data_IF_836801535023
#
_entry.id   IF_836801535023
#
_cell.length_a   1.000
_cell.length_b   1.000
_cell.length_c   1.000
_cell.angle_alpha   90.00
_cell.angle_beta   90.00
_cell.angle_gamma   90.00
#
_symmetry.space_group_name_H-M   'P 1'
#
loop_
_entity.id
_entity.type
_entity.pdbx_description
1 polymer ?
#
# COMPACT_ATOMS: atom_id res chain seq x y z
N UNK A 1 -67.39 -54.66 44.78
CA UNK A 1 -65.89 -54.78 44.11
C UNK A 1 -66.36 -53.30 42.72
N UNK A 2 -65.02 -52.52 42.38
CA UNK A 2 -65.32 -51.39 42.28
C UNK A 2 -64.78 -51.63 40.24
N UNK A 3 -65.75 -50.87 39.23
CA UNK A 3 -65.24 -50.69 38.10
C UNK A 3 -64.20 -50.28 37.53
N UNK A 4 -63.89 -50.66 36.43
CA UNK A 4 -62.51 -50.07 35.70
C UNK A 4 -63.20 -49.13 34.96
N UNK A 5 -62.34 -48.00 35.74
CA UNK A 5 -62.07 -46.50 34.14
C UNK A 5 -61.13 -46.98 33.37
N UNK A 6 -61.54 -46.64 32.13
CA UNK A 6 -61.17 -46.76 31.18
C UNK A 6 -60.22 -44.99 30.83
N UNK A 7 -58.90 -44.93 31.07
CA UNK A 7 -58.21 -43.54 30.51
C UNK A 7 -57.74 -43.78 28.92
N UNK A 8 -58.35 -42.80 28.16
CA UNK A 8 -58.03 -42.70 27.02
C UNK A 8 -57.08 -41.07 26.89
N UNK A 9 -56.11 -41.20 27.00
CA UNK A 9 -54.54 -40.75 26.63
C UNK A 9 -55.42 -39.91 25.44
N UNK A 10 -55.95 -38.29 25.84
CA UNK A 10 -55.84 -37.67 24.42
C UNK A 10 -54.27 -36.82 24.02
N UNK A 11 -53.91 -37.42 23.01
CA UNK A 11 -52.93 -36.60 22.24
C UNK A 11 -52.71 -35.60 21.58
N UNK A 12 -53.15 -34.00 22.51
CA UNK A 12 -52.92 -33.17 22.22
C UNK A 12 -51.45 -32.87 21.06
N UNK A 13 -51.78 -32.76 19.44
CA UNK A 13 -51.09 -32.51 18.56
C UNK A 13 -51.03 -30.64 18.43
N UNK A 14 -50.12 -30.51 19.47
CA UNK A 14 -49.17 -28.97 19.17
C UNK A 14 -48.77 -29.18 17.75
N UNK A 15 -49.60 -27.93 16.90
CA UNK A 15 -48.67 -27.59 15.80
C UNK A 15 -47.49 -26.76 16.37
N UNK A 16 -46.52 -27.20 15.73
CA UNK A 16 -45.25 -26.20 16.22
C UNK A 16 -45.49 -25.41 14.84
N UNK A 17 -45.26 -24.22 14.85
CA UNK A 17 -45.05 -23.66 13.44
C UNK A 17 -43.63 -23.52 12.93
N UNK A 18 -44.17 -24.09 11.90
CA UNK A 18 -43.54 -24.34 10.63
C UNK A 18 -41.70 -23.65 11.13
N UNK A 19 -40.74 -23.89 11.35
CA UNK A 19 -39.57 -22.84 11.24
C UNK A 19 -39.65 -22.58 9.33
N UNK A 20 -39.95 -20.88 9.53
CA UNK A 20 -39.27 -20.63 8.03
C UNK A 20 -38.11 -21.18 8.06
N UNK A 21 -38.00 -22.02 6.96
CA UNK A 21 -36.43 -21.73 6.54
C UNK A 21 -36.03 -20.07 5.81
N UNK A 22 -35.26 -19.77 6.86
CA UNK A 22 -34.54 -18.38 6.34
C UNK A 22 -34.10 -19.14 4.92
N UNK A 23 -34.80 -18.30 3.45
CA UNK A 23 -33.92 -18.12 2.68
C UNK A 23 -32.74 -17.52 2.75
N UNK A 24 -31.75 -18.75 2.31
CA UNK A 24 -30.39 -18.20 2.19
C UNK A 24 -30.54 -16.67 1.02
N UNK A 25 -30.29 -15.37 1.53
CA UNK A 25 -30.03 -14.59 0.92
C UNK A 25 -28.66 -14.78 -0.14
N UNK A 26 -29.31 -14.91 -1.17
CA UNK A 26 -28.27 -15.10 -2.30
C UNK A 26 -27.24 -14.10 -1.83
N UNK A 27 -25.72 -14.97 -1.83
CA UNK A 27 -24.76 -13.75 -1.47
C UNK A 27 -24.45 -13.07 -2.94
N UNK A 28 -24.62 -11.81 -3.19
CA UNK A 28 -24.10 -11.50 -4.96
C UNK A 28 -22.86 -11.71 -4.97
N UNK A 29 -23.26 -12.86 -6.27
CA UNK A 29 -22.56 -13.53 -6.53
C UNK A 29 -21.63 -12.80 -7.79
N UNK A 30 -20.09 -12.69 -7.72
CA UNK A 30 -19.07 -11.94 -8.52
C UNK A 30 -19.15 -13.04 -10.09
N UNK A 31 -19.79 -11.98 -11.06
CA UNK A 31 -19.63 -12.80 -12.73
C UNK A 31 -18.35 -12.56 -12.97
N UNK A 32 -17.74 -13.87 -13.24
CA UNK A 32 -16.49 -13.90 -14.29
C UNK A 32 -17.01 -12.94 -15.92
N UNK A 33 -16.48 -12.05 -15.83
CA UNK A 33 -16.30 -10.74 -17.41
C UNK A 33 -15.71 -12.40 -18.47
N UNK A 34 -15.71 -11.85 -19.87
CA UNK A 34 -15.87 -12.74 -20.98
C UNK A 34 -14.20 -12.52 -20.91
N UNK A 35 -13.93 -13.33 -21.03
CA UNK A 35 -12.32 -14.26 -21.30
C UNK A 35 -11.45 -13.73 -22.64
N UNK A 36 -11.84 -13.26 -23.30
CA UNK A 36 -11.78 -13.33 -25.29
C UNK A 36 -11.95 -11.49 -25.11
N UNK A 37 -11.85 -10.45 -24.43
CA UNK A 37 -11.87 -9.21 -24.61
C UNK A 37 -10.28 -9.04 -24.65
N UNK A 38 -9.02 -8.02 -25.65
CA UNK A 38 -7.81 -7.72 -25.09
C UNK A 38 -7.78 -6.82 -24.10
N UNK A 39 -6.69 -7.39 -23.05
CA UNK A 39 -6.45 -6.61 -21.90
C UNK A 39 -6.03 -5.35 -22.12
N UNK A 40 -7.38 -3.77 -20.70
CA UNK A 40 -7.20 -2.97 -21.23
C UNK A 40 -5.65 -2.31 -20.70
N UNK A 41 -5.16 -3.10 -20.29
CA UNK A 41 -3.84 -2.73 -19.34
C UNK A 41 -1.90 -2.92 -20.69
N UNK A 42 -0.74 -2.33 -20.32
CA UNK A 42 0.56 -2.56 -21.20
C UNK A 42 0.30 -4.05 -20.87
N UNK A 43 0.51 -5.08 -22.24
CA UNK A 43 1.49 -5.84 -22.13
C UNK A 43 2.77 -6.09 -22.16
N UNK A 44 3.19 -7.31 -21.05
CA UNK A 44 4.55 -6.52 -21.40
C UNK A 44 5.19 -7.78 -22.84
N UNK A 45 6.27 -7.23 -23.01
CA UNK A 45 6.87 -7.77 -24.34
C UNK A 45 7.38 -9.30 -23.98
N UNK A 46 6.77 -10.36 -24.89
CA UNK A 46 6.83 -11.51 -25.11
C UNK A 46 6.08 -12.06 -25.04
N UNK A 47 4.83 -11.88 -24.21
CA UNK A 47 3.61 -12.12 -23.30
C UNK A 47 2.71 -12.73 -24.98
N UNK A 48 1.85 -13.23 -24.77
CA UNK A 48 0.58 -13.08 -25.91
C UNK A 48 -0.81 -14.14 -25.10
N UNK A 49 -1.71 -12.74 -25.35
CA UNK A 49 -3.00 -13.34 -24.86
C UNK A 49 -3.34 -14.16 -24.92
N UNK A 50 -3.86 -15.17 -24.17
CA UNK A 50 -4.77 -16.29 -23.84
C UNK A 50 -3.26 -17.61 -24.05
N UNK A 51 -2.23 -17.59 -24.09
CA UNK A 51 -1.20 -18.34 -24.07
C UNK A 51 -0.52 -18.28 -22.93
N UNK A 52 0.10 -17.39 -22.91
CA UNK A 52 1.46 -17.29 -21.50
C UNK A 52 0.85 -16.10 -21.07
N UNK A 53 0.05 -15.26 -21.31
CA UNK A 53 -1.00 -14.73 -20.07
C UNK A 53 -2.17 -14.41 -20.52
N UNK A 54 -3.04 -14.17 -19.28
CA UNK A 54 -4.77 -14.31 -19.24
C UNK A 54 -5.41 -13.20 -18.48
N UNK A 55 -6.07 -12.50 -19.48
CA UNK A 55 -6.74 -11.09 -18.91
C UNK A 55 -8.54 -11.31 -18.54
N UNK A 56 -8.54 -10.77 -17.47
CA UNK A 56 -9.91 -10.92 -17.15
C UNK A 56 -10.35 -9.88 -16.03
N UNK A 57 -11.52 -10.07 -15.80
CA UNK A 57 -12.64 -9.09 -14.81
C UNK A 57 -13.50 -9.74 -14.27
N UNK A 58 -13.79 -9.47 -12.43
CA UNK A 58 -14.81 -10.05 -11.55
C UNK A 58 -15.33 -8.71 -11.41
N UNK A 59 -16.79 -8.78 -11.86
CA UNK A 59 -17.89 -7.74 -11.69
C UNK A 59 -18.47 -8.39 -9.89
N UNK A 60 -18.30 -7.17 -8.74
CA UNK A 60 -18.57 -7.24 -7.56
C UNK A 60 -19.77 -6.33 -7.04
N UNK A 61 -20.16 -6.33 -5.76
CA UNK A 61 -21.18 -5.41 -5.65
C UNK A 61 -20.25 -4.05 -5.01
N UNK A 62 -20.31 -3.09 -5.33
CA UNK A 62 -19.60 -1.92 -4.30
C UNK A 62 -20.22 -1.88 -2.96
N UNK A 63 -20.79 -2.31 -2.39
CA UNK A 63 -21.65 -2.64 -0.73
C UNK A 63 -21.59 -3.75 -0.70
N UNK A 64 -21.11 -5.01 -0.39
CA UNK A 64 -21.05 -6.27 -0.02
C UNK A 64 -22.45 -6.58 1.23
N UNK A 65 -22.43 -5.32 1.58
CA UNK A 65 -23.84 -6.08 2.71
C UNK A 65 -25.56 -5.95 2.01
N UNK A 66 -25.28 -4.79 1.03
CA UNK A 66 -26.82 -4.27 0.39
C UNK A 66 -26.94 -5.51 -0.98
N UNK A 67 -27.71 -5.95 -0.89
CA UNK A 67 -28.31 -7.07 -2.13
C UNK A 67 -28.76 -5.73 -2.99
N UNK A 68 -28.26 -6.07 -4.38
CA UNK A 68 -28.50 -4.98 -5.44
C UNK A 68 -27.72 -3.84 -5.29
N UNK A 69 -26.90 -3.52 -4.66
CA UNK A 69 -26.03 -2.78 -4.90
C UNK A 69 -24.96 -2.12 -6.12
N UNK A 70 -24.51 -0.94 -6.51
CA UNK A 70 -24.09 -0.62 -7.71
C UNK A 70 -22.62 -1.69 -7.46
N UNK A 71 -22.45 -1.96 -9.25
CA UNK A 71 -21.13 -2.81 -9.32
C UNK A 71 -19.80 -1.97 -9.36
N UNK A 72 -18.99 -2.91 -8.91
CA UNK A 72 -17.42 -2.72 -9.27
C UNK A 72 -17.02 -3.93 -10.15
N UNK A 73 -16.05 -3.32 -10.93
CA UNK A 73 -15.42 -4.42 -12.04
C UNK A 73 -13.50 -4.05 -11.46
N UNK A 74 -13.62 -5.64 -10.82
CA UNK A 74 -11.92 -5.73 -10.50
C UNK A 74 -11.47 -6.61 -11.89
N UNK A 75 -10.44 -6.00 -12.18
CA UNK A 75 -9.51 -6.27 -13.36
C UNK A 75 -8.18 -7.29 -12.94
N UNK A 76 -8.10 -8.42 -13.99
CA UNK A 76 -7.29 -9.15 -13.32
C UNK A 76 -6.35 -9.37 -14.21
N UNK A 77 -4.50 -9.81 -14.60
CA UNK A 77 -4.05 -10.64 -15.27
C UNK A 77 -3.14 -12.15 -14.62
N UNK A 78 -4.02 -12.81 -15.30
CA UNK A 78 -3.13 -14.17 -14.94
C UNK A 78 -1.71 -14.36 -15.91
N UNK A 79 -0.33 -14.52 -15.20
CA UNK A 79 0.73 -14.76 -15.86
C UNK A 79 0.93 -16.37 -15.79
N UNK A 80 0.65 -16.96 -16.71
CA UNK A 80 1.09 -18.32 -17.12
C UNK A 80 2.19 -18.99 -16.54
N UNK A 81 2.21 -20.26 -16.44
CA UNK A 81 3.44 -20.86 -15.83
C UNK A 81 3.70 -21.52 -17.28
N UNK A 82 5.16 -21.77 -17.95
CA UNK A 82 5.69 -22.28 -18.78
C UNK A 82 6.11 -23.75 -19.11
N UNK A 83 5.75 -23.91 -17.58
CA UNK A 83 6.25 -25.12 -17.57
C UNK A 83 4.94 -26.35 -17.80
N UNK A 84 4.97 -27.19 -18.52
CA UNK A 84 3.89 -28.22 -18.62
C UNK A 84 3.33 -28.65 -17.33
N UNK A 85 3.83 -28.89 -16.44
CA UNK A 85 2.86 -29.35 -15.04
C UNK A 85 3.40 -28.73 -13.84
N UNK A 86 2.82 -26.95 -13.97
CA UNK A 86 3.22 -26.53 -12.98
C UNK A 86 2.86 -26.83 -11.76
N UNK A 87 3.05 -26.50 -10.39
CA UNK A 87 2.27 -26.51 -9.29
C UNK A 87 0.28 -25.89 -9.13
N UNK A 88 -0.31 -26.52 -9.21
CA UNK A 88 -1.44 -25.92 -8.99
C UNK A 88 -2.10 -24.66 -8.27
N UNK A 89 -1.14 -24.69 -7.36
CA UNK A 89 -1.70 -23.42 -6.46
C UNK A 89 -0.30 -21.93 -7.16
N UNK A 90 -1.70 -21.32 -7.08
CA UNK A 90 -0.62 -20.03 -7.84
C UNK A 90 -0.36 -19.09 -6.62
N UNK A 91 0.16 -17.71 -7.17
CA UNK A 91 0.75 -16.91 -6.45
C UNK A 91 -0.19 -15.88 -6.65
N UNK A 92 -0.89 -14.88 -5.87
CA UNK A 92 -1.77 -13.83 -6.18
C UNK A 92 -1.23 -12.72 -5.28
N UNK A 93 -0.25 -11.89 -6.11
CA UNK A 93 0.02 -10.65 -5.84
C UNK A 93 -0.61 -9.81 -4.82
N UNK A 94 -0.62 -8.59 -3.75
CA UNK A 94 -1.11 -7.72 -3.34
C UNK A 94 -0.36 -6.52 -3.03
N UNK A 95 -0.61 -5.51 -3.73
CA UNK A 95 -0.03 -4.28 -4.03
C UNK A 95 -0.17 -3.48 -3.13
N UNK A 96 0.72 -2.71 -2.94
CA UNK A 96 1.12 -1.73 -1.72
C UNK A 96 0.22 -0.50 -2.28
N UNK A 97 1.04 0.67 -1.51
CA UNK A 97 0.36 2.19 -1.67
C UNK A 97 -0.38 2.72 -0.08
N UNK A 98 -1.91 2.39 -0.39
CA UNK A 98 -2.96 2.25 -1.27
C UNK A 98 -3.14 2.70 -2.88
N UNK A 99 -3.65 2.55 -3.44
CA UNK A 99 -4.40 3.45 -4.37
C UNK A 99 -2.90 3.11 -6.10
N UNK A 100 -2.09 2.69 -5.35
CA UNK A 100 -1.33 1.75 -6.65
C UNK A 100 -1.93 0.55 -7.70
N UNK A 101 -1.30 0.60 -8.88
CA UNK A 101 -1.75 -0.12 -9.72
C UNK A 101 -0.29 -1.71 -10.19
N UNK A 102 -1.06 -2.52 -9.73
CA UNK A 102 0.00 -3.54 -9.92
C UNK A 102 -0.44 -4.10 -11.70
N UNK A 103 -1.60 -3.89 -12.20
CA UNK A 103 -1.43 -4.15 -14.08
C UNK A 103 -0.96 -2.76 -14.02
N UNK A 104 -0.75 -1.96 -14.30
CA UNK A 104 0.41 -0.55 -14.61
C UNK A 104 1.67 -1.32 -14.45
N UNK A 105 1.60 -1.58 -13.42
CA UNK A 105 3.43 -2.35 -13.04
C UNK A 105 3.46 -3.64 -13.94
N UNK A 106 2.80 -4.16 -14.16
CA UNK A 106 2.90 -5.60 -14.98
C UNK A 106 4.05 -5.66 -15.69
N UNK A 107 4.28 -5.35 -16.90
CA UNK A 107 5.82 -5.63 -17.04
C UNK A 107 7.36 -5.92 -15.96
N UNK A 108 7.30 -4.95 -14.62
CA UNK A 108 8.19 -4.71 -13.70
C UNK A 108 7.57 -6.45 -12.96
N UNK A 109 7.07 -6.68 -12.85
CA UNK A 109 6.11 -7.46 -11.67
C UNK A 109 6.82 -8.80 -12.37
N UNK A 110 6.29 -8.92 -14.32
CA UNK A 110 6.35 -10.43 -14.33
C UNK A 110 8.00 -10.88 -14.31
N UNK A 111 8.73 -9.22 -14.48
CA UNK A 111 10.12 -9.48 -14.22
C UNK A 111 10.50 -10.18 -13.07
N UNK A 112 9.96 -9.31 -11.91
CA UNK A 112 10.15 -9.65 -10.81
C UNK A 112 10.04 -11.26 -10.49
N UNK A 113 8.77 -11.41 -10.69
CA UNK A 113 8.62 -13.13 -10.80
C UNK A 113 9.00 -14.09 -11.83
N UNK A 114 9.44 -14.01 -12.34
CA UNK A 114 9.87 -14.59 -13.87
C UNK A 114 10.67 -16.22 -12.93
N UNK A 115 11.16 -15.62 -12.33
CA UNK A 115 11.69 -17.06 -11.54
C UNK A 115 11.11 -18.39 -10.55
N UNK A 116 9.98 -17.43 -10.22
CA UNK A 116 8.79 -18.34 -9.35
C UNK A 116 7.91 -18.65 -10.33
N UNK A 117 7.35 -17.92 -11.37
CA UNK A 117 6.64 -18.54 -12.52
C UNK A 117 6.94 -19.84 -13.09
N UNK A 118 8.09 -20.01 -13.16
CA UNK A 118 8.77 -21.28 -13.45
C UNK A 118 8.02 -22.48 -13.26
N UNK A 119 7.43 -22.33 -12.16
CA UNK A 119 6.68 -23.88 -10.86
C UNK A 119 5.25 -23.27 -10.99
N UNK A 120 5.14 -21.76 -11.16
CA UNK A 120 3.41 -21.51 -10.98
C UNK A 120 2.89 -20.55 -11.94
N UNK A 121 1.58 -20.28 -11.59
CA UNK A 121 0.68 -19.54 -12.37
C UNK A 121 1.18 -17.79 -11.71
N UNK A 122 0.63 -16.82 -11.64
CA UNK A 122 1.36 -15.54 -11.00
C UNK A 122 -0.26 -14.75 -11.57
N UNK A 123 -0.77 -14.43 -10.23
CA UNK A 123 -1.84 -13.51 -10.21
C UNK A 123 -1.93 -12.28 -10.01
N UNK A 124 -2.17 -11.30 -10.92
CA UNK A 124 -1.76 -9.98 -10.62
C UNK A 124 -3.38 -9.21 -10.79
N UNK A 125 -3.70 -8.50 -9.73
CA UNK A 125 -5.06 -7.31 -10.17
C UNK A 125 -5.51 -6.09 -9.33
N UNK A 126 -5.96 -5.59 -9.78
CA UNK A 126 -5.87 -4.32 -9.13
C UNK A 126 -7.01 -4.18 -8.45
N UNK A 127 -6.60 -3.39 -6.86
CA UNK A 127 -7.81 -3.58 -5.88
C UNK A 127 -8.53 -2.55 -6.29
N UNK A 128 -10.15 -2.39 -6.03
CA UNK A 128 -10.76 -1.79 -6.11
C UNK A 128 -10.38 -0.03 -6.14
N UNK A 129 -10.96 0.67 -6.98
CA UNK A 129 -10.69 2.05 -6.50
C UNK A 129 -9.45 2.06 -7.70
N UNK A 130 -8.54 1.38 -8.03
CA UNK A 130 -7.00 1.28 -8.31
C UNK A 130 -7.30 1.96 -10.29
N UNK A 131 -6.56 2.19 -10.64
CA UNK A 131 -6.32 2.34 -12.05
C UNK A 131 -7.32 1.40 -13.17
N UNK A 132 -7.03 0.72 -12.96
CA UNK A 132 -7.91 -0.87 -13.86
C UNK A 132 -9.10 -1.23 -13.65
N UNK A 133 -9.37 -0.77 -12.06
CA UNK A 133 -10.43 -1.80 -11.43
C UNK A 133 -11.86 -0.59 -10.48
N UNK A 134 -12.46 -0.24 -11.38
CA UNK A 134 -13.08 0.69 -11.03
C UNK A 134 -12.65 1.91 -10.30
N UNK A 135 -12.02 2.70 -11.18
CA UNK A 135 -11.16 3.74 -10.71
C UNK A 135 -11.45 4.89 -10.00
N UNK A 136 -11.19 5.23 -8.93
CA UNK A 136 -11.39 6.46 -7.82
C UNK A 136 -11.05 7.52 -8.87
N UNK A 137 -10.52 8.24 -9.86
CA UNK A 137 -10.31 9.64 -10.47
C UNK A 137 -11.15 10.72 -10.21
N UNK A 138 -10.70 11.68 -9.15
CA UNK A 138 -11.01 13.04 -9.36
C UNK A 138 -10.51 14.05 -10.14
N UNK A 139 -10.58 14.93 -11.25
CA UNK A 139 -10.36 15.53 -11.69
C UNK A 139 -9.18 16.46 -11.18
N UNK A 140 -8.27 17.08 -11.82
CA UNK A 140 -7.09 17.74 -11.16
C UNK A 140 -7.92 19.46 -11.20
N UNK A 141 -8.98 19.95 -12.10
CA UNK A 141 -9.68 20.81 -11.70
C UNK A 141 -10.96 20.74 -10.87
N UNK A 142 -11.03 19.93 -10.10
CA UNK A 142 -11.69 19.33 -9.11
C UNK A 142 -11.27 19.55 -7.82
N UNK A 143 -9.53 18.31 -7.68
CA UNK A 143 -8.81 18.40 -6.18
C UNK A 143 -8.23 19.80 -6.29
N UNK A 144 -7.76 20.53 -7.21
CA UNK A 144 -6.99 21.77 -6.87
C UNK A 144 -7.90 22.59 -6.57
N UNK A 145 -9.01 22.99 -6.68
CA UNK A 145 -10.19 23.96 -5.94
C UNK A 145 -9.51 24.67 -4.81
N UNK A 146 -9.53 26.10 -4.52
CA UNK A 146 -9.32 26.40 -3.18
C UNK A 146 -10.32 26.17 -2.47
N UNK A 147 -10.10 25.43 -0.91
CA UNK A 147 -11.29 25.37 0.03
C UNK A 147 -10.60 26.35 1.34
N UNK A 148 -12.06 26.83 1.62
CA UNK A 148 -11.70 27.86 2.80
C UNK A 148 -11.88 26.63 4.27
N UNK A 149 -10.71 26.69 4.90
CA UNK A 149 -10.34 26.09 6.10
C UNK A 149 -11.89 26.14 6.97
N UNK A 150 -12.20 25.63 7.71
CA UNK A 150 -13.07 25.98 8.52
C UNK A 150 -12.95 26.46 9.83
N UNK A 151 -13.23 27.58 10.31
CA UNK A 151 -12.64 28.80 11.71
C UNK A 151 -12.34 27.72 12.99
N UNK A 152 -13.03 26.64 13.14
CA UNK A 152 -12.74 25.79 14.40
C UNK A 152 -11.12 25.14 14.33
N UNK A 153 -11.21 24.54 12.93
CA UNK A 153 -9.46 23.87 12.47
C UNK A 153 -8.57 25.03 12.18
N UNK A 154 -9.15 26.46 12.52
CA UNK A 154 -8.30 27.77 12.27
C UNK A 154 -8.20 27.69 14.00
N UNK A 155 -8.44 27.81 14.68
CA UNK A 155 -8.68 27.97 16.58
C UNK A 155 -8.40 26.42 17.03
N UNK A 156 -8.07 25.47 16.57
CA UNK A 156 -7.48 24.35 17.19
C UNK A 156 -6.09 24.61 16.88
N UNK A 157 -5.84 24.83 15.53
CA UNK A 157 -4.53 25.04 14.82
C UNK A 157 -3.99 26.41 15.73
N UNK A 158 -4.35 27.69 16.26
CA UNK A 158 -4.32 28.61 16.88
C UNK A 158 -3.62 28.17 17.96
N UNK A 159 -4.64 27.17 18.66
CA UNK A 159 -4.37 26.88 20.40
C UNK A 159 -3.05 25.82 20.54
N UNK A 160 -2.26 25.48 18.92
CA UNK A 160 -1.35 24.29 19.97
C UNK A 160 0.25 25.33 19.53
N UNK A 161 0.82 25.39 20.97
CA UNK A 161 2.11 26.69 21.15
C UNK A 161 3.30 25.61 20.38
N UNK A 162 3.23 26.15 19.28
CA UNK A 162 5.10 26.00 18.71
C UNK A 162 4.73 26.56 17.80
N UNK A 163 5.62 27.50 16.68
CA UNK A 163 6.02 27.51 15.61
C UNK A 163 6.49 26.50 14.54
N UNK A 164 6.71 25.65 15.21
CA UNK A 164 6.93 24.18 14.49
C UNK A 164 5.95 23.15 14.04
N UNK A 165 4.70 23.28 14.77
CA UNK A 165 4.09 22.18 14.67
C UNK A 165 2.50 23.20 13.50
N UNK A 166 2.41 24.52 13.92
CA UNK A 166 1.77 25.41 12.85
C UNK A 166 1.53 25.25 11.57
N UNK A 167 3.25 25.00 11.32
CA UNK A 167 3.71 24.75 9.96
C UNK A 167 3.47 22.96 9.37
N UNK A 168 3.91 22.01 10.25
CA UNK A 168 3.00 20.86 9.92
C UNK A 168 1.61 20.93 10.15
N UNK A 169 1.03 21.62 10.23
CA UNK A 169 -0.10 20.98 10.32
C UNK A 169 -1.01 22.57 9.35
N UNK A 170 -0.10 23.70 9.21
CA UNK A 170 -0.28 23.94 7.59
C UNK A 170 0.10 23.18 6.44
N UNK A 171 1.07 22.76 6.40
CA UNK A 171 1.87 21.85 5.58
C UNK A 171 1.43 20.47 5.50
N UNK A 172 0.24 19.71 6.37
CA UNK A 172 -0.77 18.72 6.47
C UNK A 172 -1.71 19.16 5.85
N UNK A 173 -2.72 20.21 5.65
CA UNK A 173 -3.79 20.20 5.47
C UNK A 173 -4.03 21.36 4.44
N UNK A 174 -3.39 21.80 3.30
CA UNK A 174 -3.30 22.49 2.14
C UNK A 174 -3.74 21.84 0.84
N UNK A 175 -3.10 20.78 0.96
CA UNK A 175 -2.78 19.53 -0.21
C UNK A 175 -4.19 18.31 0.11
N UNK A 176 -3.41 17.46 0.87
CA UNK A 176 -4.60 16.25 1.45
C UNK A 176 -6.06 16.58 1.93
N UNK A 177 -6.29 17.47 2.68
CA UNK A 177 -7.73 18.31 3.37
C UNK A 177 -8.29 19.04 2.06
N UNK A 178 -7.64 19.54 1.19
CA UNK A 178 -8.27 20.07 0.40
C UNK A 178 -8.49 19.48 -1.18
N UNK A 179 -7.73 18.03 -1.13
CA UNK A 179 -8.06 16.73 -2.13
C UNK A 179 -9.00 16.32 -1.47
N UNK A 180 -9.13 15.65 -0.23
CA UNK A 180 -10.84 15.15 0.08
C UNK A 180 -11.82 16.17 0.53
N UNK A 181 -11.67 17.31 0.85
CA UNK A 181 -12.85 18.01 0.98
C UNK A 181 -13.43 18.21 -0.83
N UNK A 182 -12.62 18.35 -1.69
CA UNK A 182 -13.14 18.45 -2.71
C UNK A 182 -13.32 17.24 -3.76
N UNK A 183 -13.14 16.24 -3.31
CA UNK A 183 -12.83 14.85 -4.07
C UNK A 183 -14.25 14.56 -3.30
N UNK A 184 -14.86 14.62 -2.01
CA UNK A 184 -15.58 13.61 -1.47
C UNK A 184 -17.13 13.57 -2.22
N UNK A 185 -17.52 15.35 -2.34
CA UNK A 185 -19.26 15.79 -2.88
C UNK A 185 -18.87 15.59 -4.60
N UNK A 186 -18.00 15.24 -5.36
CA UNK A 186 -17.63 14.84 -6.46
C UNK A 186 -18.07 13.77 -6.21
N UNK A 187 -17.51 12.90 -5.54
CA UNK A 187 -17.87 11.28 -5.84
C UNK A 187 -19.15 10.66 -5.04
N UNK A 188 -19.67 12.02 -4.49
CA UNK A 188 -21.47 11.66 -3.91
C UNK A 188 -22.05 12.07 -5.01
N UNK A 189 -21.44 12.98 -5.76
CA UNK A 189 -22.76 13.34 -7.12
C UNK A 189 -22.11 12.15 -8.00
N UNK A 190 -22.00 11.32 -8.34
CA UNK A 190 -21.62 10.49 -9.03
C UNK A 190 -22.44 8.91 -8.27
N UNK A 191 -22.52 8.74 -7.11
CA UNK A 191 -23.29 8.04 -6.17
C UNK A 191 -22.19 7.27 -6.25
N UNK A 192 -20.94 7.28 -5.93
CA UNK A 192 -20.23 6.34 -5.41
C UNK A 192 -19.74 7.19 -4.29
N UNK A 193 -20.00 5.48 -3.27
CA UNK A 193 -19.76 5.63 -1.81
C UNK A 193 -18.63 5.65 -1.16
N UNK A 194 -17.80 6.34 -1.65
CA UNK A 194 -16.67 6.15 -0.54
C UNK A 194 -15.99 5.84 0.83
N UNK A 195 -17.26 5.01 1.37
CA UNK A 195 -17.14 4.07 2.74
C UNK A 195 -17.08 2.54 2.58
N UNK A 196 -16.95 2.21 1.04
CA UNK A 196 -16.97 0.92 0.25
C UNK A 196 -16.12 0.68 -0.10
N UNK A 197 -15.12 1.61 -0.36
CA UNK A 197 -13.14 1.97 -0.56
C UNK A 197 -12.38 1.27 0.06
N UNK A 198 -12.67 0.63 1.12
CA UNK A 198 -12.06 -0.07 2.39
C UNK A 198 -11.58 -1.31 2.25
N UNK A 199 -9.93 -1.70 2.63
CA UNK A 199 -9.51 -3.40 2.70
C UNK A 199 -10.62 -4.39 2.95
N UNK A 200 -11.80 -3.96 4.15
CA UNK A 200 -12.66 -5.57 4.32
C UNK A 200 -13.30 -5.59 3.29
N UNK A 201 -13.96 -4.67 2.22
CA UNK A 201 -14.54 -4.57 0.79
C UNK A 201 -13.50 -5.29 -0.07
N UNK A 202 -11.88 -4.82 -0.08
CA UNK A 202 -11.36 -5.35 -0.71
C UNK A 202 -11.05 -6.76 -0.75
N UNK A 203 -10.90 -7.58 0.48
CA UNK A 203 -11.03 -8.75 1.04
C UNK A 203 -11.94 -9.55 0.11
N UNK A 204 -13.30 -8.98 0.19
CA UNK A 204 -13.95 -9.95 -0.20
C UNK A 204 -14.32 -9.93 -1.52
N UNK A 205 -13.38 -8.84 -2.44
CA UNK A 205 -13.18 -8.82 -3.86
C UNK A 205 -12.18 -9.53 -4.23
N UNK A 206 -11.17 -9.85 -3.21
CA UNK A 206 -9.98 -11.11 -3.47
C UNK A 206 -10.75 -12.11 -3.17
N UNK A 207 -11.64 -12.50 -2.19
CA UNK A 207 -12.51 -13.86 -2.24
C UNK A 207 -12.99 -14.21 -3.60
N UNK A 208 -13.78 -13.48 -3.96
CA UNK A 208 -14.37 -13.38 -5.13
C UNK A 208 -13.47 -13.98 -6.19
N UNK A 209 -12.64 -13.09 -6.93
CA UNK A 209 -11.48 -13.59 -7.41
C UNK A 209 -10.85 -14.49 -7.63
N UNK A 210 -10.74 -15.11 -6.14
CA UNK A 210 -10.53 -16.66 -6.02
C UNK A 210 -11.42 -17.67 -6.60
N UNK A 211 -12.30 -16.88 -6.45
CA UNK A 211 -13.54 -18.09 -6.61
C UNK A 211 -13.81 -18.13 -8.15
N UNK A 212 -13.89 -17.25 -8.74
CA UNK A 212 -13.77 -16.88 -10.26
C UNK A 212 -12.81 -17.91 -10.74
N UNK A 213 -11.66 -17.91 -10.39
CA UNK A 213 -10.55 -18.45 -11.18
C UNK A 213 -10.10 -19.51 -10.89
N UNK A 214 -10.63 -20.26 -9.76
CA UNK A 214 -11.32 -21.87 -9.22
C UNK A 214 -10.17 -22.85 -9.09
N UNK A 215 -8.50 -22.00 -8.88
CA UNK A 215 -7.80 -22.92 -8.07
C UNK A 215 -8.08 -23.53 -6.86
N UNK A 216 -7.68 -24.75 -6.83
CA UNK A 216 -8.10 -25.53 -5.58
C UNK A 216 -7.67 -24.93 -4.04
N UNK A 217 -5.73 -24.46 -4.24
CA UNK A 217 -5.56 -23.27 -2.85
C UNK A 217 -4.63 -22.05 -3.68
N UNK A 218 -4.61 -21.35 -2.71
CA UNK A 218 -3.20 -20.02 -3.21
C UNK A 218 -2.29 -19.55 -2.23
N UNK A 219 -1.50 -18.92 -2.84
CA UNK A 219 -0.24 -18.29 -1.75
C UNK A 219 -0.54 -17.30 -2.13
N UNK A 220 -0.23 -16.37 -0.98
CA UNK A 220 -0.93 -14.47 -1.05
C UNK A 220 1.03 -14.19 -1.11
N UNK A 221 1.05 -12.91 -2.15
CA UNK A 221 2.58 -12.16 -1.97
C UNK A 221 1.99 -10.86 -1.46
N UNK A 222 1.73 -10.27 -0.57
CA UNK A 222 1.72 -9.26 -0.22
C UNK A 222 2.71 -8.07 0.38
N UNK A 223 3.04 -7.10 -0.62
CA UNK A 223 3.77 -5.78 -0.23
C UNK A 223 3.36 -4.40 0.29
N UNK A 224 3.74 -3.53 1.39
CA UNK A 224 3.58 -2.67 1.67
C UNK A 224 1.86 -2.57 2.02
N UNK A 225 0.73 -1.39 1.83
CA UNK A 225 -0.53 -1.91 1.84
C UNK A 225 -1.08 -3.34 1.67
N UNK A 226 -0.85 -3.99 0.76
CA UNK A 226 -1.33 -5.43 0.68
C UNK A 226 -0.77 -6.22 1.78
N UNK A 227 0.40 -6.27 2.43
CA UNK A 227 0.41 -6.69 3.58
C UNK A 227 -1.17 -7.03 4.64
N UNK A 228 -1.30 -5.57 4.93
CA UNK A 228 -2.94 -5.02 5.32
C UNK A 228 -3.55 -5.69 4.96
N UNK A 229 -4.30 -6.30 3.71
CA UNK A 229 -4.82 -6.77 2.69
C UNK A 229 -4.88 -8.05 2.75
N UNK A 230 -3.49 -8.88 3.14
CA UNK A 230 -2.95 -9.88 3.26
C UNK A 230 -3.37 -10.65 4.82
N UNK A 231 -2.65 -9.84 5.43
CA UNK A 231 -3.49 -9.91 7.41
C UNK A 231 -5.12 -9.74 7.57
N UNK A 232 -5.53 -9.00 6.84
CA UNK A 232 -7.25 -8.79 7.34
C UNK A 232 -7.71 -9.96 6.02
N UNK A 233 -7.36 -10.21 5.33
CA UNK A 233 -7.96 -11.81 4.72
C UNK A 233 -8.00 -12.78 5.91
N UNK A 234 -6.58 -12.97 6.31
CA UNK A 234 -6.07 -13.75 7.23
C UNK A 234 -7.46 -13.88 8.74
N UNK A 235 -7.25 -12.52 8.85
CA UNK A 235 -8.46 -12.17 9.93
C UNK A 235 -9.99 -12.50 9.87
N UNK A 236 -10.07 -12.20 8.42
CA UNK A 236 -11.43 -12.61 7.54
C UNK A 236 -11.81 -14.17 7.76
N UNK A 237 -11.10 -15.22 7.46
CA UNK A 237 -10.88 -16.28 7.39
C UNK A 237 -11.30 -16.68 9.17
N UNK A 238 -10.46 -16.68 9.64
CA UNK A 238 -10.81 -16.61 11.26
C UNK A 238 -12.10 -16.62 11.90
N UNK A 239 -12.51 -15.44 11.14
CA UNK A 239 -13.85 -15.18 11.84
C UNK A 239 -15.44 -16.01 11.27
N UNK A 240 -14.62 -16.45 9.78
CA UNK A 240 -15.74 -17.18 8.92
C UNK A 240 -15.37 -18.50 8.93
N UNK A 241 -14.74 -19.43 10.02
CA UNK A 241 -14.78 -20.47 9.92
C UNK A 241 -15.88 -21.50 10.25
N UNK A 242 -15.87 -22.62 8.76
CA UNK A 242 -17.11 -23.16 8.79
C UNK A 242 -17.66 -22.88 7.39
N UNK A 243 -17.23 -21.64 6.64
CA UNK A 243 -17.87 -21.15 5.53
C UNK A 243 -16.89 -21.83 4.06
N UNK A 244 -17.35 -21.86 3.01
CA UNK A 244 -16.69 -22.75 1.98
C UNK A 244 -15.95 -21.30 1.48
N UNK A 245 -14.76 -21.27 1.76
CA UNK A 245 -13.78 -19.94 1.14
C UNK A 245 -12.96 -20.59 0.52
N UNK A 246 -12.17 -20.42 -1.03
CA UNK A 246 -10.93 -20.74 -0.89
C UNK A 246 -9.89 -20.76 -0.64
N UNK A 247 -9.26 -21.78 -0.65
CA UNK A 247 -8.04 -22.74 0.70
C UNK A 247 -6.91 -21.74 0.36
N UNK A 248 -6.32 -20.97 1.25
CA UNK A 248 -4.74 -20.79 1.43
C UNK A 248 -3.68 -21.56 1.59
N UNK A 249 -2.48 -21.90 1.23
CA UNK A 249 -1.20 -22.46 1.42
C UNK A 249 -0.76 -22.08 2.50
N UNK A 250 0.16 -20.59 1.76
CA UNK A 250 0.93 -20.08 2.36
C UNK A 250 0.63 -18.39 2.09
N UNK A 251 1.43 -17.44 2.73
CA UNK A 251 1.49 -16.34 2.93
C UNK A 251 2.52 -15.39 3.23
N UNK A 252 3.09 -14.39 2.30
CA UNK A 252 4.27 -13.54 2.35
C UNK A 252 3.97 -12.43 2.93
N UNK A 253 4.47 -11.62 4.12
CA UNK A 253 4.34 -10.49 4.52
C UNK A 253 5.43 -9.69 4.16
N UNK A 254 5.98 -8.55 3.19
CA UNK A 254 6.65 -8.29 3.11
C UNK A 254 6.74 -6.95 2.76
N UNK A 255 7.58 -6.01 4.26
CA UNK A 255 7.06 -4.45 4.31
C UNK A 255 5.95 -4.53 5.00
N UNK A 256 5.65 -5.03 6.41
CA UNK A 256 4.51 -4.75 6.83
C UNK A 256 3.85 -3.64 7.55
N UNK A 257 2.40 -3.75 7.13
CA UNK A 257 1.63 -2.75 7.69
C UNK A 257 1.02 -3.50 8.73
N UNK A 258 1.17 -3.36 9.79
CA UNK A 258 0.20 -4.16 10.67
C UNK A 258 -1.06 -3.37 11.11
N UNK A 259 -2.35 -4.25 11.01
CA UNK A 259 -3.48 -3.25 11.01
C UNK A 259 -3.42 -2.43 12.64
N UNK A 260 -2.80 -2.75 13.49
CA UNK A 260 -2.80 -2.15 15.37
C UNK A 260 -1.64 -1.14 15.08
N UNK A 261 -0.99 -1.03 14.11
CA UNK A 261 0.03 0.43 13.64
C UNK A 261 -0.40 1.75 13.75
N UNK A 262 -0.17 2.38 14.72
CA UNK A 262 -0.21 3.90 14.02
C UNK A 262 0.41 4.29 12.80
N UNK A 263 0.61 3.65 11.44
CA UNK A 263 1.24 3.74 10.25
C UNK A 263 1.81 5.59 10.39
N UNK A 264 0.86 6.84 10.38
CA UNK A 264 1.09 7.88 10.27
C UNK A 264 1.85 8.61 11.44
N UNK A 265 2.11 8.12 12.49
CA UNK A 265 2.62 8.25 13.66
C UNK A 265 4.28 7.80 13.83
N UNK A 266 4.34 6.58 13.04
CA UNK A 266 5.61 5.81 12.35
C UNK A 266 5.96 6.22 11.34
N UNK A 267 5.56 6.86 10.54
CA UNK A 267 5.77 7.80 9.35
C UNK A 267 6.91 8.81 9.63
N UNK A 268 6.39 9.50 10.77
CA UNK A 268 6.96 10.99 10.77
C UNK A 268 8.11 10.75 11.66
N UNK A 269 8.14 9.32 12.45
CA UNK A 269 9.47 8.96 12.99
C UNK A 269 10.66 8.28 11.97
N UNK A 270 9.96 7.62 11.03
CA UNK A 270 10.77 6.93 10.18
C UNK A 270 11.75 7.06 9.30
N UNK A 271 11.24 7.81 8.30
CA UNK A 271 12.23 8.95 7.45
C UNK A 271 12.78 9.47 8.13
N UNK A 272 12.70 10.70 8.84
CA UNK A 272 14.03 11.05 9.01
C UNK A 272 15.28 10.60 9.97
N UNK A 273 14.54 9.45 10.57
CA UNK A 273 16.01 8.34 11.21
C UNK A 273 16.46 7.47 9.89
N UNK A 274 15.83 7.26 8.85
CA UNK A 274 16.38 6.55 7.96
C UNK A 274 17.64 7.65 6.77
N UNK A 275 17.18 8.71 6.87
CA UNK A 275 18.34 9.81 6.05
C UNK A 275 19.37 9.73 7.41
N UNK A 276 19.35 10.00 8.38
CA UNK A 276 20.04 10.11 9.67
C UNK A 276 21.33 8.91 9.43
N UNK A 277 20.35 8.01 9.75
CA UNK A 277 21.04 6.67 9.25
C UNK A 277 22.18 6.13 8.10
N UNK A 278 21.39 6.51 6.97
CA UNK A 278 22.34 6.68 5.93
C UNK A 278 23.76 7.85 6.11
N UNK A 279 23.49 9.00 6.51
CA UNK A 279 24.11 10.18 6.60
C UNK A 279 25.29 9.32 8.10
N UNK A 280 25.01 8.61 8.71
CA UNK A 280 26.16 7.73 9.72
C UNK A 280 26.96 6.93 8.62
N UNK A 281 25.88 6.22 7.99
CA UNK A 281 26.80 5.04 7.79
C UNK A 281 27.42 5.89 6.05
N UNK A 282 27.48 6.93 5.77
CA UNK A 282 28.45 7.77 4.84
C UNK A 282 29.78 7.99 5.91
N UNK A 283 29.45 8.89 7.05
CA UNK A 283 30.40 9.08 8.03
C UNK A 283 31.62 7.89 8.09
N UNK A 284 30.97 6.43 8.66
CA UNK A 284 31.45 5.60 8.81
C UNK A 284 32.27 4.58 7.55
N UNK A 285 31.86 5.40 5.89
CA UNK A 285 33.27 4.47 5.33
C UNK A 285 33.56 5.51 4.53
N UNK A 286 34.94 5.03 4.14
CA UNK A 286 36.45 5.83 4.22
C UNK A 286 36.47 6.67 3.18
N UNK A 287 35.57 6.40 2.02
CA UNK A 287 35.77 7.46 0.78
C UNK A 287 34.44 8.27 0.82
N UNK A 288 33.11 7.82 1.74
CA UNK A 288 32.28 9.10 2.04
C UNK A 288 32.51 10.14 3.22
N UNK A 289 33.10 9.44 4.14
CA UNK A 289 33.44 10.33 5.30
C UNK A 289 34.45 11.11 5.12
N UNK A 290 35.49 10.57 4.03
CA UNK A 290 36.21 11.72 3.70
C UNK A 290 35.82 12.86 2.68
N UNK A 291 35.01 12.37 1.74
CA UNK A 291 34.33 13.31 0.50
C UNK A 291 33.57 14.41 1.36
N UNK A 292 33.11 13.66 2.46
CA UNK A 292 31.47 14.44 2.80
C UNK A 292 31.86 14.50 4.81
N UNK A 293 32.47 15.20 5.28
CA UNK A 293 32.85 14.86 6.91
C UNK A 293 31.96 15.48 7.62
N UNK A 294 31.35 14.67 8.65
CA UNK A 294 30.60 15.39 9.72
C UNK A 294 28.72 15.60 8.71
N UNK A 295 28.87 15.21 8.01
CA UNK A 295 27.46 15.00 7.13
C UNK A 295 26.01 15.39 7.50
N UNK A 296 26.15 14.59 8.57
CA UNK A 296 24.84 14.38 9.53
C UNK A 296 24.05 15.25 10.18
N UNK A 297 25.66 16.25 10.54
CA UNK A 297 25.38 17.31 11.60
C UNK A 297 25.41 18.33 10.34
N UNK A 298 25.87 18.78 9.33
CA UNK A 298 25.46 19.21 8.28
C UNK A 298 24.24 19.22 7.49
N UNK A 299 23.81 18.48 7.31
CA UNK A 299 22.41 17.84 7.07
C UNK A 299 21.17 18.82 7.45
N UNK A 300 21.18 18.87 9.53
CA UNK A 300 20.74 19.04 10.42
C UNK A 300 20.57 20.39 10.33
N UNK A 301 21.76 21.10 10.34
CA UNK A 301 22.36 22.26 10.42
C UNK A 301 21.52 23.25 9.17
N UNK A 302 21.56 22.53 7.98
CA UNK A 302 21.19 23.24 6.54
C UNK A 302 19.56 23.11 6.67
N UNK A 303 18.78 21.95 7.23
CA UNK A 303 17.87 21.97 7.57
C UNK A 303 17.16 23.20 8.30
N UNK A 304 17.79 23.02 9.15
CA UNK A 304 17.22 24.82 10.38
C UNK A 304 17.55 25.60 9.37
N UNK A 305 18.38 26.30 8.79
CA UNK A 305 18.56 27.54 8.38
C UNK A 305 17.79 27.33 7.48
N UNK A 306 17.18 26.25 6.36
CA UNK A 306 16.16 26.69 5.27
C UNK A 306 14.48 26.90 6.51
N UNK A 307 14.46 26.43 7.64
CA UNK A 307 13.43 26.98 8.72
C UNK A 307 13.58 28.19 9.52
N UNK A 308 14.67 28.67 9.18
CA UNK A 308 15.25 29.96 9.85
C UNK A 308 14.78 31.19 8.65
N UNK A 309 15.36 30.76 7.37
CA UNK A 309 15.00 31.61 6.33
C UNK A 309 15.08 30.50 4.63
N UNK A 310 14.48 30.49 4.17
CA UNK A 310 14.57 29.90 2.88
C UNK A 310 15.72 30.15 1.99
N UNK A 311 16.37 29.22 1.50
CA UNK A 311 17.24 29.14 0.65
C UNK A 311 17.35 29.65 -0.39
N UNK A 312 18.03 30.73 -1.15
CA UNK A 312 18.35 31.35 -2.57
C UNK A 312 19.29 30.92 -3.26
N UNK A 313 19.17 30.43 -4.27
CA UNK A 313 20.28 30.01 -4.74
C UNK A 313 20.06 30.18 -6.69
N UNK A 314 20.06 30.72 -7.00
CA UNK A 314 19.64 31.45 -8.51
C UNK A 314 18.52 31.47 -8.23
N UNK A 315 17.36 31.12 -9.69
CA UNK A 315 16.10 31.15 -9.16
C UNK A 315 15.31 30.19 -8.02
N UNK A 316 15.91 29.63 -7.46
CA UNK A 316 15.71 29.04 -6.75
C UNK A 316 14.90 29.29 -5.41
N UNK A 317 13.91 28.95 -4.65
CA UNK A 317 13.79 29.36 -3.53
C UNK A 317 13.22 28.34 -2.70
N UNK A 318 14.22 27.39 -1.85
CA UNK A 318 14.10 26.19 -1.23
C UNK A 318 13.83 26.20 0.22
N UNK A 319 12.84 26.05 1.04
CA UNK A 319 12.47 25.62 2.19
C UNK A 319 12.84 24.50 2.93
N UNK A 320 12.96 24.48 4.04
CA UNK A 320 12.74 23.50 4.72
C UNK A 320 12.42 22.46 4.52
N UNK A 321 10.72 22.35 4.14
CA UNK A 321 9.88 21.38 3.57
C UNK A 321 10.24 21.00 2.25
N UNK A 322 10.96 21.83 1.16
CA UNK A 322 11.34 21.14 0.22
C UNK A 322 12.61 20.09 0.31
N UNK A 323 13.33 20.57 1.15
CA UNK A 323 14.44 19.54 1.46
C UNK A 323 14.16 18.67 2.11
N UNK A 324 12.75 18.75 3.15
CA UNK A 324 12.68 17.21 3.56
C UNK A 324 12.06 16.43 2.94
N UNK A 325 10.70 17.17 1.68
CA UNK A 325 9.94 16.08 1.02
C UNK A 325 11.07 15.56 -0.12
N UNK A 326 12.24 16.17 -0.53
CA UNK A 326 13.26 15.84 -1.44
C UNK A 326 14.37 14.67 -0.80
N UNK A 327 14.52 15.09 0.38
CA UNK A 327 15.41 13.77 1.14
C UNK A 327 14.50 12.68 0.84
N UNK A 328 13.42 12.96 1.70
CA UNK A 328 12.67 11.91 2.05
C UNK A 328 11.66 10.77 0.49
N UNK A 329 12.10 12.05 -0.78
CA UNK A 329 11.59 10.96 -1.77
C UNK A 329 12.69 10.35 -2.24
N UNK A 330 14.09 10.63 -2.39
CA UNK A 330 15.05 10.20 -2.48
C UNK A 330 15.35 8.45 -1.80
N UNK A 331 14.92 8.44 -0.59
CA UNK A 331 15.01 7.34 -0.08
C UNK A 331 13.94 5.72 -0.53
N UNK A 332 12.98 6.64 -0.88
CA UNK A 332 11.65 5.99 -1.49
C UNK A 332 11.45 5.72 -3.07
N UNK A 333 11.77 6.25 -3.73
CA UNK A 333 11.11 6.46 -5.07
C UNK A 333 12.33 6.26 -6.43
N UNK A 334 12.71 5.61 -7.33
CA UNK A 334 13.22 5.41 -8.98
C UNK A 334 13.36 6.82 -8.84
N UNK A 335 14.33 7.29 -9.19
CA UNK A 335 14.90 9.12 -10.19
C UNK A 335 13.98 8.73 -11.26
N UNK A 336 13.97 7.83 -12.15
CA UNK A 336 13.29 7.56 -13.57
C UNK A 336 12.58 6.67 -13.51
N UNK A 337 10.85 6.64 -13.79
CA UNK A 337 10.08 5.77 -13.73
C UNK A 337 10.17 5.17 -15.11
N UNK A 338 10.82 6.13 -15.92
CA UNK A 338 11.19 5.74 -17.50
C UNK A 338 12.24 4.68 -18.05
N UNK A 339 13.25 4.93 -17.04
CA UNK A 339 14.90 4.03 -16.59
C UNK A 339 14.75 2.62 -16.26
N UNK A 340 14.28 1.53 -16.75
CA UNK A 340 14.20 0.28 -15.77
C UNK A 340 15.61 -0.18 -15.34
N UNK A 341 16.87 0.64 -15.90
CA UNK A 341 18.14 -0.07 -15.17
C UNK A 341 18.70 1.13 -13.93
N UNK A 342 17.73 2.04 -13.28
CA UNK A 342 17.96 2.80 -12.30
C UNK A 342 17.26 2.02 -11.30
N UNK A 343 17.99 1.38 -10.23
CA UNK A 343 17.70 0.87 -9.24
C UNK A 343 16.64 1.35 -8.03
N UNK A 344 15.51 1.19 -7.90
CA UNK A 344 14.77 2.18 -6.27
C UNK A 344 16.17 2.67 -5.49
N UNK A 345 15.94 3.89 -4.79
CA UNK A 345 16.78 4.09 -3.75
C UNK A 345 18.19 5.22 -4.18
N UNK A 346 18.74 4.58 -5.63
CA UNK A 346 19.80 5.31 -6.03
C UNK A 346 19.99 6.33 -5.58
N UNK A 347 18.53 7.52 -5.30
CA UNK A 347 18.62 8.77 -4.62
C UNK A 347 19.88 9.01 -3.52
N UNK A 348 19.20 8.14 -2.90
CA UNK A 348 19.83 8.21 -1.06
C UNK A 348 21.41 8.64 -1.21
N UNK A 349 22.07 7.56 -2.17
CA UNK A 349 23.21 7.76 -2.38
C UNK A 349 23.93 9.24 -2.82
N UNK A 350 23.05 10.07 -3.23
CA UNK A 350 23.50 11.22 -3.80
C UNK A 350 22.94 12.09 -2.67
N UNK A 351 22.01 11.62 -1.69
CA UNK A 351 21.72 12.99 -0.46
C UNK A 351 23.01 13.43 0.30
N UNK A 352 23.88 12.46 0.30
CA UNK A 352 25.86 13.27 0.82
C UNK A 352 26.14 14.84 -0.04
N UNK A 353 26.27 14.41 -1.33
CA UNK A 353 26.79 15.65 -2.40
C UNK A 353 25.53 16.69 -2.17
N UNK A 354 24.30 16.22 -2.36
CA UNK A 354 23.25 17.22 -2.39
C UNK A 354 23.30 18.49 -1.24
N UNK A 355 23.23 17.57 0.22
CA UNK A 355 23.65 18.70 1.37
C UNK A 355 25.02 19.31 1.49
N UNK A 356 26.18 18.65 0.50
CA UNK A 356 27.64 19.80 0.14
C UNK A 356 27.19 20.82 -1.10
N UNK A 357 26.35 20.61 -1.72
CA UNK A 357 26.51 21.58 -2.91
C UNK A 357 25.56 22.65 -2.36
N UNK A 358 24.74 22.47 -1.50
CA UNK A 358 23.73 23.30 -1.21
C UNK A 358 24.51 24.53 -0.34
N UNK A 359 24.83 23.60 0.62
CA UNK A 359 25.84 24.98 1.67
C UNK A 359 27.11 25.23 0.61
N UNK A 360 27.35 25.36 -0.56
CA UNK A 360 28.12 26.23 -1.53
C UNK A 360 27.31 26.78 -2.57
N UNK A 361 26.18 26.81 -2.40
CA UNK A 361 25.27 27.90 -3.33
C UNK A 361 25.46 26.68 -4.54
N UNK A 362 24.79 26.14 -4.58
CA UNK A 362 24.94 24.90 -5.54
C UNK A 362 23.76 23.99 -5.85
N UNK A 363 22.80 23.97 -6.25
CA UNK A 363 21.47 23.40 -6.53
C UNK A 363 21.58 22.10 -7.48
N UNK A 364 22.53 21.67 -8.48
CA UNK A 364 22.42 20.83 -9.39
C UNK A 364 21.97 19.61 -8.76
N UNK A 365 22.66 18.88 -7.66
CA UNK A 365 22.40 17.69 -7.19
C UNK A 365 20.24 17.65 -6.72
N UNK A 366 20.36 18.77 -5.96
CA UNK A 366 18.82 18.64 -5.63
C UNK A 366 17.87 19.35 -6.83
N UNK A 367 17.83 19.85 -7.66
CA UNK A 367 17.18 19.70 -8.69
C UNK A 367 17.35 18.41 -9.58
N UNK A 368 18.03 17.64 -9.82
CA UNK A 368 18.53 16.13 -10.12
C UNK A 368 17.39 15.36 -9.58
N UNK A 369 17.62 15.46 -7.64
CA UNK A 369 16.49 14.38 -7.21
C UNK A 369 15.01 15.22 -7.29
N UNK A 370 14.96 16.18 -7.02
CA UNK A 370 13.41 16.58 -7.52
C UNK A 370 12.74 16.36 -8.70
N UNK A 371 13.97 16.25 -9.80
CA UNK A 371 12.92 16.40 -11.20
C UNK A 371 13.30 14.73 -11.83
N UNK A 372 13.97 14.18 -11.25
CA UNK A 372 14.71 12.92 -11.34
C UNK A 372 15.75 12.67 -12.75
N UNK A 373 16.25 13.69 -12.62
CA UNK A 373 17.53 13.86 -13.97
C UNK A 373 18.99 13.25 -13.48
N UNK A 374 18.72 12.69 -12.58
CA UNK A 374 20.55 12.07 -12.25
C UNK A 374 20.93 11.48 -12.92
N UNK A 375 22.06 10.98 -13.20
CA UNK A 375 22.54 9.59 -13.73
C UNK A 375 22.62 8.77 -13.02
N UNK A 376 22.65 7.55 -13.70
CA UNK A 376 22.94 5.78 -13.01
C UNK A 376 23.69 6.23 -11.91
N UNK A 377 23.99 5.69 -11.11
CA UNK A 377 25.11 5.35 -10.00
C UNK A 377 25.94 4.13 -10.77
N UNK A 378 27.27 4.09 -11.15
CA UNK A 378 27.59 2.61 -11.24
C UNK A 378 27.32 1.77 -10.52
N UNK A 379 27.18 0.31 -11.24
CA UNK A 379 26.55 -0.82 -10.14
C UNK A 379 27.93 -1.23 -9.09
N UNK A 380 27.26 -0.94 -7.81
CA UNK A 380 28.35 -2.00 -7.11
C UNK A 380 28.11 -3.64 -7.18
N UNK A 381 29.74 -3.61 -6.52
CA UNK A 381 29.66 -5.04 -6.36
C UNK A 381 28.03 -5.60 -5.64
N UNK A 382 28.23 -6.76 -6.15
CA UNK A 382 26.60 -7.34 -5.41
C UNK A 382 27.36 -7.69 -3.97
N UNK A 383 26.66 -7.23 -2.94
CA UNK A 383 27.22 -8.21 -1.48
C UNK A 383 26.81 -9.38 -1.63
N UNK A 384 27.49 -10.28 -0.44
CA UNK A 384 27.96 -11.73 -0.88
C UNK A 384 26.99 -11.59 0.32
N UNK A 385 25.81 -12.74 -0.44
CA UNK A 385 24.62 -13.37 0.35
C UNK A 385 23.63 -11.90 1.08
N UNK A 386 23.07 -11.21 0.51
CA UNK A 386 22.33 -10.27 1.20
C UNK A 386 21.29 -10.58 2.57
N UNK A 387 21.05 -12.05 2.15
CA UNK A 387 19.96 -12.05 2.98
C UNK A 387 20.58 -12.54 5.08
N UNK A 388 22.33 -12.45 5.01
CA UNK A 388 22.83 -12.69 5.97
C UNK A 388 23.17 -11.31 6.99
N UNK A 389 23.50 -10.08 5.84
CA UNK A 389 23.46 -8.47 6.62
C UNK A 389 22.44 -8.25 6.49
N UNK A 390 20.99 -8.35 6.03
CA UNK A 390 19.80 -7.92 6.18
C UNK A 390 18.89 -8.79 7.67
N UNK A 391 19.36 -9.96 7.81
CA UNK A 391 19.13 -10.37 9.07
C UNK A 391 19.57 -10.12 9.92
N UNK A 392 20.60 -9.85 10.39
CA UNK A 392 21.47 -9.24 11.37
C UNK A 392 21.04 -7.83 11.96
N UNK A 393 20.95 -6.65 10.69
CA UNK A 393 20.69 -5.66 11.34
C UNK A 393 19.17 -5.28 11.33
N UNK A 394 18.41 -5.76 10.08
CA UNK A 394 16.89 -6.49 10.93
C UNK A 394 16.46 -7.12 12.31
N UNK A 395 17.31 -7.60 13.07
CA UNK A 395 17.30 -7.87 14.20
C UNK A 395 17.93 -7.19 15.05
N UNK A 396 18.94 -6.48 14.92
CA UNK A 396 19.25 -5.08 15.62
C UNK A 396 18.46 -4.02 16.07
N UNK A 397 17.91 -3.60 14.46
CA UNK A 397 16.76 -2.90 14.49
C UNK A 397 15.40 -2.89 15.39
N UNK A 398 14.75 -4.35 15.17
CA UNK A 398 13.89 -5.02 15.74
C UNK A 398 13.75 -5.04 17.36
N UNK A 399 15.28 -5.29 17.96
CA UNK A 399 15.64 -5.33 19.68
C UNK A 399 15.64 -3.77 19.86
N UNK A 400 16.26 -2.82 19.30
CA UNK A 400 16.46 -1.18 19.58
C UNK A 400 14.87 -0.61 19.58
N UNK A 401 13.99 -1.23 19.08
CA UNK A 401 12.88 -0.18 18.38
C UNK A 401 11.44 -1.45 19.67
N UNK A 402 12.23 -2.58 19.98
CA UNK A 402 11.35 -3.15 21.41
C UNK A 402 11.86 -2.35 22.56
N UNK A 403 12.96 -2.15 22.48
CA UNK A 403 13.31 -1.37 23.83
C UNK A 403 13.10 0.08 24.20
N UNK A 404 12.61 0.57 23.17
CA UNK A 404 12.14 1.84 22.79
C UNK A 404 10.73 1.77 23.04
N UNK A 405 10.14 0.99 22.38
CA UNK A 405 8.38 0.86 22.74
C UNK A 405 8.35 0.01 24.61
N UNK A 406 8.66 -0.50 25.23
CA UNK A 406 8.63 -0.60 26.22
C UNK A 406 8.98 0.37 27.12
N UNK A 407 10.13 1.41 26.79
CA UNK A 407 9.90 2.73 27.76
C UNK A 407 8.95 3.61 27.42
N UNK A 408 8.27 3.66 26.19
CA UNK A 408 7.05 4.70 25.96
C UNK A 408 5.95 3.81 26.63
N UNK A 409 5.84 2.26 26.88
CA UNK A 409 4.59 1.76 27.59
C UNK A 409 4.93 1.92 28.76
N UNK A 410 6.47 1.64 29.76
CA UNK A 410 6.00 2.09 31.01
C UNK A 410 6.27 3.50 31.13
N UNK A 411 6.24 4.58 30.39
CA UNK A 411 5.78 5.87 30.41
C UNK A 411 4.32 6.21 30.24
N UNK A 412 3.18 5.22 29.91
CA UNK A 412 2.16 5.46 29.99
C UNK A 412 1.16 4.29 30.88
N UNK A 413 1.91 4.26 32.12
CA UNK A 413 1.66 3.48 33.31
C UNK A 413 1.76 3.94 34.44
N UNK A 414 2.37 5.35 34.36
CA UNK A 414 2.14 6.66 35.30
C UNK A 414 1.67 7.74 35.07
#
# INVERSE_FOLDING_TARGET
>A
MRPLLFLIVFAALIAMPGAAQATAVDQPVAQAGDATAPCPFPIPAGEVVGVTLLCGEVVAPENWAVPGAQEVTIRYAVLKSPNRSPFPDPIIYLEGGPGSSALAGLPFLRDTFAGLRQLRDIIIYDQRGNSYSSPLVCPDEVAGQPVDVPEQAADFVASLDSDLDQLVVSAKNQGIYQVAVNCAPYFAEQQIDLTQYSTANSVQDLIALMRVLGYAEYNLYGISYGTNVALELLRYYGAHEGEELPALRSGVIDGNVPPNADTRGGQAYATPNNILRLFAECEADAACGAAFPDIRRRAIDLIQQAADAPLVIGDETISANDLRQVMGAAMIFKLDETNPDVPVGLGAAYLPLMVAELEQGVADTYLGLRDGTLPAVAEAAPPANPLATIASEATSLADETRVLADKIDALSRD
#
